data_IF_665531276495
#
_entry.id   IF_665531276495
#
_cell.length_a   1.000
_cell.length_b   1.000
_cell.length_c   1.000
_cell.angle_alpha   90.00
_cell.angle_beta   90.00
_cell.angle_gamma   90.00
#
_symmetry.space_group_name_H-M   'P 1'
#
loop_
_entity.id
_entity.type
_entity.pdbx_description
1 polymer ?
#
# COMPACT_ATOMS: atom_id res chain seq x y z
N UNK A 1 -11.22 -14.17 4.68
CA UNK A 1 -9.90 -13.06 4.05
C UNK A 1 -11.58 -11.80 3.95
N UNK A 2 -10.97 -10.91 4.25
CA UNK A 2 -11.52 -9.36 3.47
C UNK A 2 -10.90 -9.02 3.11
N UNK A 3 -12.09 -8.61 1.81
CA UNK A 3 -11.26 -7.57 1.31
C UNK A 3 -12.20 -5.51 1.85
N UNK A 4 -11.17 -4.37 1.89
CA UNK A 4 -11.47 -3.20 1.92
C UNK A 4 -10.99 -2.69 1.14
N UNK A 5 -11.46 -1.29 1.33
CA UNK A 5 -11.11 -0.41 0.73
C UNK A 5 -10.27 0.91 2.25
N UNK A 6 -8.72 1.25 1.86
CA UNK A 6 -8.60 2.36 2.44
C UNK A 6 -9.43 3.18 3.43
N UNK A 7 -10.27 3.87 2.29
CA UNK A 7 -11.24 4.79 2.94
C UNK A 7 -12.18 3.54 3.88
N UNK A 8 -13.03 2.78 4.29
CA UNK A 8 -13.45 1.81 4.77
C UNK A 8 -12.33 2.00 5.94
N UNK A 9 -11.25 1.24 6.28
CA UNK A 9 -10.28 1.53 7.01
C UNK A 9 -10.35 2.22 8.09
N UNK A 10 -10.31 4.03 7.35
CA UNK A 10 -9.62 4.95 8.24
C UNK A 10 -11.60 5.34 8.89
N UNK A 11 -12.54 5.37 8.28
CA UNK A 11 -13.60 5.09 8.75
C UNK A 11 -14.20 4.32 9.77
N UNK A 12 -13.71 3.25 9.82
CA UNK A 12 -13.29 1.96 11.20
C UNK A 12 -12.67 1.97 11.79
N UNK A 13 -11.48 2.80 12.62
CA UNK A 13 -10.23 2.87 12.90
C UNK A 13 -10.40 2.45 13.97
N UNK A 14 -11.93 2.40 15.01
CA UNK A 14 -11.96 1.75 16.19
C UNK A 14 -12.23 0.13 16.47
N UNK A 15 -12.52 -0.61 15.04
CA UNK A 15 -12.55 -1.45 14.48
C UNK A 15 -12.16 -2.41 13.60
N UNK A 16 -10.46 -2.06 13.67
CA UNK A 16 -9.81 -2.22 12.68
C UNK A 16 -8.92 -3.83 13.53
N UNK A 17 -9.45 -5.13 12.65
CA UNK A 17 -8.89 -6.32 12.90
C UNK A 17 -7.76 -7.03 13.22
N UNK A 18 -6.60 -6.21 13.39
CA UNK A 18 -5.43 -6.54 13.80
C UNK A 18 -5.17 -8.32 13.60
N UNK A 19 -4.12 -8.94 12.75
CA UNK A 19 -3.46 -10.04 12.82
C UNK A 19 -4.22 -10.89 12.07
N UNK A 20 -4.93 -10.07 11.03
CA UNK A 20 -6.00 -10.99 9.93
C UNK A 20 -5.58 -11.08 8.81
N UNK A 21 -5.73 -11.75 7.79
CA UNK A 21 -5.36 -11.62 6.23
C UNK A 21 -6.54 -10.68 5.52
N UNK A 22 -6.13 -9.81 5.19
CA UNK A 22 -7.14 -8.57 4.30
C UNK A 22 -6.80 -8.76 3.05
N UNK A 23 -7.39 -8.19 1.90
CA UNK A 23 -7.22 -7.53 0.77
C UNK A 23 -7.57 -5.98 0.72
N UNK A 24 -6.33 -5.45 0.74
CA UNK A 24 -6.54 -3.82 0.20
C UNK A 24 -6.41 -3.13 -0.92
N UNK A 25 -7.20 -1.87 -1.10
CA UNK A 25 -7.54 -1.48 -2.52
C UNK A 25 -7.61 -0.15 -1.86
N UNK A 26 -6.40 0.81 -3.00
CA UNK A 26 -6.45 1.96 -2.55
C UNK A 26 -5.19 2.38 -4.07
N UNK A 27 -4.77 3.73 -3.69
CA UNK A 27 -3.09 4.13 -4.60
C UNK A 27 -2.12 3.88 -3.50
N UNK A 28 -1.71 3.35 -4.42
CA UNK A 28 -0.07 2.69 -3.82
C UNK A 28 1.14 4.16 -4.12
N UNK A 29 1.85 4.17 -3.13
CA UNK A 29 2.63 5.08 -3.47
C UNK A 29 4.22 4.78 -3.21
N UNK A 30 4.90 5.97 -3.53
CA UNK A 30 6.39 4.80 -3.07
C UNK A 30 7.00 6.10 -2.97
N UNK A 31 7.24 6.99 -1.59
CA UNK A 31 8.10 8.33 -1.28
C UNK A 31 9.56 7.74 -0.77
N UNK A 32 10.76 7.79 -1.83
CA UNK A 32 11.93 7.24 -1.07
C UNK A 32 11.75 5.99 -0.91
N UNK A 33 12.22 5.47 0.43
CA UNK A 33 11.95 3.84 0.84
C UNK A 33 11.11 3.40 1.35
N UNK A 34 9.49 4.35 1.59
CA UNK A 34 8.51 3.91 2.58
C UNK A 34 7.55 3.42 0.96
N UNK A 35 6.96 2.49 0.66
CA UNK A 35 5.56 2.32 -0.23
C UNK A 35 4.13 1.96 1.13
N UNK A 36 3.32 2.79 0.23
CA UNK A 36 2.02 3.11 1.30
C UNK A 36 1.08 2.85 0.83
N UNK A 37 -0.04 2.74 1.41
CA UNK A 37 -1.14 2.89 0.35
C UNK A 37 -2.23 3.95 1.15
N UNK A 38 -2.78 4.62 0.34
CA UNK A 38 -3.62 5.68 0.65
C UNK A 38 -4.81 5.84 -0.08
N UNK A 39 -6.29 6.56 0.75
CA UNK A 39 -7.32 6.18 -0.25
C UNK A 39 -7.61 7.09 -1.78
N UNK A 40 -6.63 7.66 -1.80
CA UNK A 40 -6.63 8.86 -3.25
C UNK A 40 -5.26 9.51 -3.75
N UNK A 41 -4.74 9.89 -4.42
CA UNK A 41 -3.61 10.58 -4.92
C UNK A 41 -3.36 11.66 -4.39
N UNK A 42 -5.02 12.61 -4.04
CA UNK A 42 -4.84 13.64 -2.82
C UNK A 42 -4.27 13.59 -1.58
N UNK A 43 -4.49 12.49 -1.23
CA UNK A 43 -3.93 12.16 0.07
C UNK A 43 -2.77 11.66 0.23
N UNK A 44 -2.06 11.49 -0.54
CA UNK A 44 -0.73 11.28 -1.00
C UNK A 44 0.48 11.81 0.43
N UNK A 45 -0.22 12.44 0.85
CA UNK A 45 0.48 13.22 2.19
C UNK A 45 0.46 13.24 3.64
N UNK A 46 -0.92 12.28 3.83
CA UNK A 46 -2.06 11.86 4.80
C UNK A 46 -0.88 10.33 5.23
N UNK A 47 0.24 10.29 5.87
CA UNK A 47 0.83 8.96 6.29
C UNK A 47 0.23 8.56 7.58
N UNK A 48 -0.38 9.48 8.09
CA UNK A 48 -1.57 8.86 9.24
C UNK A 48 -2.44 7.94 9.49
N UNK A 49 -3.08 8.47 7.67
CA UNK A 49 -4.33 7.41 7.52
C UNK A 49 -3.93 6.59 5.91
N UNK A 50 -2.85 6.46 5.95
CA UNK A 50 -2.31 5.78 5.14
C UNK A 50 -1.77 3.44 6.05
N UNK A 51 -1.68 3.30 4.88
CA UNK A 51 -1.21 1.53 5.19
C UNK A 51 0.28 1.25 4.85
N UNK A 52 1.41 1.34 5.69
CA UNK A 52 2.35 0.83 5.32
C UNK A 52 2.92 -0.07 4.84
N UNK A 53 3.45 -0.77 3.24
CA UNK A 53 4.09 -1.92 3.06
C UNK A 53 5.30 -2.32 3.63
N UNK A 54 4.80 -3.45 4.59
CA UNK A 54 6.64 -3.72 5.40
C UNK A 54 7.41 -4.64 4.35
N UNK A 55 7.98 -4.10 3.71
CA UNK A 55 9.28 -5.50 3.15
C UNK A 55 10.63 -4.84 2.65
N UNK A 56 11.55 -5.24 3.41
CA UNK A 56 12.42 -5.31 3.27
C UNK A 56 13.29 -4.83 1.82
N UNK A 57 13.12 -5.39 0.80
CA UNK A 57 13.25 -5.26 -0.23
C UNK A 57 12.26 -4.41 -1.39
N UNK A 58 11.10 -3.75 -1.02
CA UNK A 58 10.24 -3.47 -1.35
C UNK A 58 10.16 -2.42 -2.69
N UNK A 59 10.91 -1.53 -2.90
CA UNK A 59 11.48 -0.39 -3.81
C UNK A 59 11.90 -1.58 -5.28
N UNK A 60 13.03 -2.04 -4.76
CA UNK A 60 13.48 -2.84 -5.80
C UNK A 60 13.00 -3.92 -6.53
N UNK A 61 12.12 -4.52 -5.54
CA UNK A 61 11.35 -5.68 -6.83
C UNK A 61 10.23 -5.50 -7.38
N UNK A 62 9.81 -3.75 -6.41
CA UNK A 62 8.95 -2.89 -7.59
C UNK A 62 9.47 -2.21 -8.86
N UNK A 63 10.63 -1.65 -8.74
CA UNK A 63 11.22 -1.00 -9.89
C UNK A 63 11.05 -2.27 -11.18
N UNK A 64 11.59 -3.82 -10.68
CA UNK A 64 12.19 -5.10 -11.21
C UNK A 64 10.69 -5.55 -12.16
N UNK A 65 9.82 -4.85 -11.48
CA UNK A 65 8.45 -5.85 -11.85
C UNK A 65 7.54 -4.76 -12.80
N UNK A 66 7.25 -3.14 -12.13
CA UNK A 66 6.58 -2.42 -12.78
C UNK A 66 7.37 -1.07 -13.18
N UNK A 67 7.45 -0.49 -14.15
CA UNK A 67 7.72 0.73 -14.61
C UNK A 67 7.24 2.14 -13.75
N UNK A 68 8.29 2.35 -12.89
CA UNK A 68 8.13 3.61 -12.19
C UNK A 68 7.51 4.91 -12.76
N UNK A 69 7.30 6.30 -12.47
CA UNK A 69 7.01 7.69 -13.01
C UNK A 69 8.32 8.30 -13.20
N UNK A 70 8.96 8.99 -13.44
CA UNK A 70 10.05 9.17 -14.25
C UNK A 70 9.72 10.85 -14.02
N UNK A 71 10.70 11.54 -12.92
CA UNK A 71 10.76 12.71 -12.56
C UNK A 71 9.44 13.99 -11.74
N UNK A 72 8.90 12.82 -10.61
CA UNK A 72 8.40 13.45 -9.82
C UNK A 72 9.04 13.16 -8.77
N UNK A 73 8.89 13.25 -7.51
CA UNK A 73 8.85 13.25 -5.87
C UNK A 73 8.25 11.97 -5.73
N UNK A 74 7.32 11.60 -5.99
CA UNK A 74 6.70 9.93 -5.79
C UNK A 74 6.80 8.81 -7.16
N UNK A 75 7.51 7.69 -7.01
CA UNK A 75 7.84 6.62 -7.59
C UNK A 75 6.61 6.01 -8.63
N UNK A 76 5.52 5.80 -7.42
CA UNK A 76 4.47 5.45 -8.22
C UNK A 76 3.27 6.70 -7.53
N UNK A 77 2.17 5.91 -7.24
CA UNK A 77 0.90 6.96 -7.80
C UNK A 77 -0.42 6.44 -8.32
N UNK A 78 -0.55 5.08 -8.71
CA UNK A 78 -1.21 3.82 -9.42
C UNK A 78 -2.28 3.79 -8.14
N UNK A 79 -3.54 3.11 -8.92
CA UNK A 79 -4.50 2.51 -8.21
C UNK A 79 -3.43 1.10 -7.93
N UNK A 80 -3.92 -0.21 -7.09
CA UNK A 80 -3.60 -1.05 -6.78
C UNK A 80 -4.07 -2.05 -5.23
N UNK A 81 -4.11 -3.17 -5.44
CA UNK A 81 -4.62 -4.25 -4.41
C UNK A 81 -3.35 -5.04 -4.13
N UNK A 82 -3.38 -5.01 -2.29
CA UNK A 82 -2.31 -5.84 -1.78
C UNK A 82 -3.10 -6.67 -0.59
N UNK A 83 -2.56 -7.45 -0.61
CA UNK A 83 -3.43 -8.90 0.02
C UNK A 83 -2.17 -9.52 0.71
N UNK A 84 -2.39 -9.55 2.37
CA UNK A 84 -1.53 -9.60 3.45
C UNK A 84 -1.95 -9.74 5.10
N UNK A 85 -1.34 -9.57 6.13
CA UNK A 85 -1.32 -9.69 7.50
C UNK A 85 -1.47 -7.85 7.63
N UNK A 86 -2.48 -7.65 8.05
CA UNK A 86 -2.77 -5.88 8.99
C UNK A 86 -2.28 -6.08 10.49
N UNK A 87 -1.51 -5.22 10.66
CA UNK A 87 -1.14 -5.52 11.93
C UNK A 87 -0.98 -3.48 12.33
N UNK A 88 -0.49 -3.28 13.60
CA UNK A 88 -0.46 -2.23 13.99
C UNK A 88 1.04 -1.78 13.56
N UNK A 89 1.34 -0.40 13.12
CA UNK A 89 2.28 0.41 12.76
C UNK A 89 3.19 0.04 13.67
N UNK A 90 4.70 -0.14 13.84
CA UNK A 90 5.60 0.26 14.35
C UNK A 90 6.34 2.30 13.96
N UNK A 91 5.79 1.85 12.96
CA UNK A 91 6.64 3.73 12.47
C UNK A 91 5.38 4.74 12.95
N UNK A 92 6.19 5.47 13.60
CA UNK A 92 4.88 6.55 14.43
C UNK A 92 4.33 7.39 13.42
N UNK A 93 4.88 7.21 11.87
CA UNK A 93 3.88 8.01 10.86
C UNK A 93 3.03 7.27 10.63
N UNK A 94 2.47 6.45 10.69
CA UNK A 94 1.28 5.26 9.75
C UNK A 94 0.60 4.82 11.21
N UNK A 95 -0.38 4.63 10.96
CA UNK A 95 -1.42 3.59 12.11
C UNK A 95 -1.55 2.22 11.87
N UNK A 96 -1.44 2.17 10.91
CA UNK A 96 -1.35 0.32 10.14
C UNK A 96 -0.25 0.40 9.38
N UNK A 97 0.25 -1.33 9.52
CA UNK A 97 1.17 -1.73 8.54
C UNK A 97 0.52 -3.01 7.99
N UNK A 98 0.90 -3.18 6.48
CA UNK A 98 0.69 -4.53 6.30
C UNK A 98 2.15 -5.61 5.48
N UNK A 99 1.70 -6.84 6.34
CA UNK A 99 2.95 -8.00 6.29
C UNK A 99 3.00 -8.84 5.64
N UNK A 100 3.16 -9.76 5.77
CA UNK A 100 3.30 -11.26 4.84
C UNK A 100 2.71 -11.11 3.51
N UNK A 101 3.14 -10.17 2.71
CA UNK A 101 2.63 -9.99 1.48
C UNK A 101 2.19 -11.14 0.43
N UNK A 102 1.03 -11.58 0.27
CA UNK A 102 0.96 -13.22 -0.46
C UNK A 102 0.52 -12.32 -2.06
N UNK A 103 0.14 -11.58 -2.31
CA UNK A 103 -0.43 -10.70 -3.60
C UNK A 103 -0.23 -9.03 -3.56
N UNK A 104 0.45 -8.95 -4.72
CA UNK A 104 0.73 -6.97 -4.83
C UNK A 104 0.39 -6.78 -6.51
N UNK A 105 -0.69 -6.12 -6.97
CA UNK A 105 -0.74 -5.91 -7.69
C UNK A 105 -1.12 -4.24 -8.11
N UNK A 106 -0.49 -3.34 -9.14
CA UNK A 106 -0.34 -2.64 -9.39
C UNK A 106 -1.39 -2.27 -10.92
N UNK A 107 -1.72 -1.24 -11.01
CA UNK A 107 -3.05 -0.85 -12.35
C UNK A 107 -2.44 0.26 -12.77
N UNK A 108 -2.07 -0.04 -13.87
CA UNK A 108 -1.61 1.37 -14.72
C UNK A 108 -1.97 0.57 -16.31
N UNK A 109 -2.02 2.27 -16.97
CA UNK A 109 -2.87 2.05 -18.65
C UNK A 109 -3.70 0.85 -19.09
N UNK A 110 -4.70 0.74 -18.40
CA UNK A 110 -5.66 -0.50 -17.99
C UNK A 110 -5.00 -1.94 -18.24
N UNK A 111 -3.70 -1.65 -17.56
CA UNK A 111 -2.71 -2.95 -17.39
C UNK A 111 -2.73 -3.75 -15.60
N UNK A 112 -3.15 -4.77 -15.13
CA UNK A 112 -2.60 -5.04 -13.91
C UNK A 112 -1.01 -5.88 -14.05
N UNK A 113 -0.72 -5.15 -13.30
CA UNK A 113 1.45 -5.24 -13.50
C UNK A 113 1.01 -6.28 -11.75
N UNK A 114 1.80 -7.70 -11.94
CA UNK A 114 1.86 -8.21 -10.29
C UNK A 114 3.06 -7.93 -10.36
N UNK A 115 3.33 -7.23 -8.92
CA UNK A 115 4.96 -7.31 -8.01
C UNK A 115 5.32 -8.47 -7.66
N UNK A 116 6.27 -8.62 -7.89
CA UNK A 116 7.04 -10.18 -7.19
C UNK A 116 8.24 -9.93 -5.79
N UNK A 117 6.77 -9.89 -4.98
CA UNK A 117 7.55 -9.58 -3.33
C UNK A 117 7.87 -11.26 -2.93
#
# INVERSE_FOLDING_TARGET
MKTMEIIELNETTDAIAFGTEVVLKGFFVMDGQDGYFVESDAKILEKNHAVLVRHGDLKKKLLSSVPAFGGGEYLYGDQAEITGILSKSSDGRFLCEITDVREFLIFKHDQTMSVRL
#
